data_IF_954427154792
#
_entry.id   IF_954427154792
#
_cell.length_a   1.000
_cell.length_b   1.000
_cell.length_c   1.000
_cell.angle_alpha   90.00
_cell.angle_beta   90.00
_cell.angle_gamma   90.00
#
_symmetry.space_group_name_H-M   'P 1'
#
loop_
_entity.id
_entity.type
_entity.pdbx_description
1 polymer ?
#
# COMPACT_ATOMS: atom_id res chain seq x y z
N UNK A 1 9.92 30.22 -7.32
CA UNK A 1 9.02 30.99 -7.99
C UNK A 1 8.31 31.79 -7.26
N UNK A 2 7.72 33.00 -8.40
CA UNK A 2 7.48 34.24 -7.73
C UNK A 2 5.59 33.44 -7.42
N UNK A 3 4.98 34.74 -6.51
CA UNK A 3 3.67 34.40 -6.26
C UNK A 3 2.75 34.23 -7.40
N UNK A 4 2.85 35.29 -8.23
CA UNK A 4 1.92 34.96 -8.93
C UNK A 4 2.15 34.03 -10.03
N UNK A 5 3.05 32.94 -10.39
CA UNK A 5 3.53 32.17 -10.97
C UNK A 5 2.77 30.08 -10.43
N UNK A 6 2.83 30.27 -8.78
CA UNK A 6 2.33 29.69 -8.42
C UNK A 6 0.81 29.62 -8.15
N UNK A 7 0.42 30.59 -8.09
CA UNK A 7 -0.99 30.97 -8.17
C UNK A 7 -1.86 31.05 -9.73
N UNK A 8 -1.02 31.11 -10.60
CA UNK A 8 -1.49 30.56 -11.56
C UNK A 8 -1.25 28.94 -11.92
N UNK A 9 -0.34 28.47 -11.29
CA UNK A 9 -0.19 26.85 -11.11
C UNK A 9 -1.60 26.46 -10.43
N UNK A 10 -1.64 26.77 -9.11
CA UNK A 10 -2.82 26.42 -8.99
C UNK A 10 -3.99 26.40 -9.16
N UNK A 11 -4.49 27.51 -10.45
CA UNK A 11 -6.04 27.20 -10.95
C UNK A 11 -5.95 26.58 -11.91
N UNK A 12 -4.91 25.80 -12.41
CA UNK A 12 -5.05 24.29 -13.16
C UNK A 12 -5.05 23.32 -12.67
N UNK A 13 -5.06 23.49 -11.32
CA UNK A 13 -5.18 22.04 -10.68
C UNK A 13 -6.49 21.12 -10.22
N UNK A 14 -7.09 20.16 -10.83
CA UNK A 14 -8.22 19.84 -10.34
C UNK A 14 -8.39 19.51 -8.63
N UNK A 15 -7.29 19.28 -8.42
CA UNK A 15 -7.28 19.19 -6.82
C UNK A 15 -7.37 20.65 -5.83
N UNK A 16 -7.50 21.66 -6.60
CA UNK A 16 -7.61 23.51 -6.30
C UNK A 16 -8.78 23.69 -6.99
N UNK A 17 -9.50 23.05 -7.31
CA UNK A 17 -11.12 23.66 -7.65
C UNK A 17 -11.73 23.73 -6.78
N UNK A 18 -12.64 24.40 -7.15
CA UNK A 18 -13.91 24.67 -6.38
C UNK A 18 -15.28 23.84 -6.74
N UNK A 19 -15.56 22.87 -5.74
CA UNK A 19 -16.91 21.92 -6.29
C UNK A 19 -18.35 22.62 -6.42
N UNK A 20 -18.28 22.74 -7.73
CA UNK A 20 -19.93 23.24 -7.88
C UNK A 20 -21.27 22.37 -7.05
N UNK A 21 -21.13 21.38 -6.34
CA UNK A 21 -22.22 20.52 -5.65
C UNK A 21 -22.34 21.04 -4.25
N UNK A 22 -21.44 21.45 -3.80
CA UNK A 22 -20.83 21.98 -2.27
C UNK A 22 -20.92 23.55 -1.69
N UNK A 23 -21.32 24.47 -3.05
CA UNK A 23 -20.70 26.21 -3.13
C UNK A 23 -21.43 26.25 -1.57
N UNK A 24 -22.88 25.77 -1.14
CA UNK A 24 -23.40 26.38 -0.24
C UNK A 24 -23.34 25.12 0.88
N UNK A 25 -22.28 24.60 1.00
CA UNK A 25 -22.15 23.71 2.03
C UNK A 25 -22.46 24.11 4.00
N UNK A 26 -21.52 25.58 3.40
CA UNK A 26 -21.52 25.81 5.14
C UNK A 26 -22.86 26.75 5.62
N UNK A 27 -23.75 26.72 4.68
CA UNK A 27 -25.74 26.81 5.05
C UNK A 27 -26.37 25.62 5.25
N UNK A 28 -25.77 24.57 5.20
CA UNK A 28 -26.44 23.01 5.23
C UNK A 28 -26.74 22.47 6.81
N UNK A 29 -27.65 21.45 7.14
CA UNK A 29 -27.63 21.58 8.57
C UNK A 29 -26.63 19.88 8.33
N UNK A 30 -26.36 19.32 9.62
CA UNK A 30 -25.37 18.66 9.80
C UNK A 30 -25.57 17.29 8.94
N UNK A 31 -26.66 16.71 8.48
CA UNK A 31 -27.32 15.40 8.05
C UNK A 31 -26.48 16.00 6.27
N UNK A 32 -26.92 17.38 5.79
CA UNK A 32 -27.09 17.58 4.43
C UNK A 32 -25.83 17.88 4.02
N UNK A 33 -24.61 18.14 5.01
CA UNK A 33 -23.49 18.28 5.09
C UNK A 33 -22.68 17.08 4.72
N UNK A 34 -22.46 16.14 5.74
CA UNK A 34 -22.31 14.31 5.58
C UNK A 34 -22.86 13.97 4.39
N UNK A 35 -24.46 14.01 3.83
CA UNK A 35 -24.69 13.51 2.67
C UNK A 35 -23.89 13.79 1.17
N UNK A 36 -23.05 15.39 1.42
CA UNK A 36 -22.98 15.93 0.14
C UNK A 36 -21.60 15.43 0.01
N UNK A 37 -20.89 15.56 1.32
CA UNK A 37 -19.57 14.72 1.14
C UNK A 37 -19.51 12.90 1.27
N UNK A 38 -20.42 12.33 1.28
CA UNK A 38 -20.19 11.02 0.98
C UNK A 38 -21.02 11.03 -0.92
N UNK A 39 -21.65 11.68 -1.41
CA UNK A 39 -21.92 11.63 -2.87
C UNK A 39 -20.62 11.86 -3.72
N UNK A 40 -19.49 12.45 -2.89
CA UNK A 40 -18.18 12.87 -3.26
C UNK A 40 -17.56 11.79 -3.42
N UNK A 41 -17.37 11.18 -1.85
CA UNK A 41 -16.92 9.64 -1.32
C UNK A 41 -17.19 8.77 -2.44
N UNK A 42 -18.41 8.42 -2.93
CA UNK A 42 -18.92 7.76 -4.10
C UNK A 42 -18.67 7.39 -5.35
N UNK A 43 -17.36 8.61 -5.96
CA UNK A 43 -16.75 8.55 -6.51
C UNK A 43 -15.30 7.92 -7.12
N UNK A 44 -14.76 7.91 -5.73
CA UNK A 44 -13.46 7.50 -5.05
C UNK A 44 -13.07 6.05 -6.09
N UNK A 45 -14.06 5.29 -6.03
CA UNK A 45 -13.85 4.09 -6.13
C UNK A 45 -14.19 3.61 -8.04
N UNK A 46 -14.77 4.36 -8.82
CA UNK A 46 -15.08 4.80 -10.02
C UNK A 46 -13.61 5.58 -10.73
N UNK A 47 -12.85 6.36 -9.60
CA UNK A 47 -11.79 7.02 -10.38
C UNK A 47 -10.41 6.06 -10.33
N UNK A 48 -10.56 4.97 -8.95
CA UNK A 48 -9.70 3.99 -8.90
C UNK A 48 -9.72 2.88 -9.94
N UNK A 49 -10.94 2.18 -10.43
CA UNK A 49 -11.63 1.56 -11.40
C UNK A 49 -10.73 1.90 -12.94
N UNK A 50 -10.61 3.06 -13.26
CA UNK A 50 -10.05 3.66 -14.63
C UNK A 50 -8.55 3.58 -14.40
N UNK A 51 -7.72 3.38 -13.01
CA UNK A 51 -6.56 3.26 -13.23
C UNK A 51 -5.90 1.72 -12.76
N UNK A 52 -6.57 0.91 -13.05
CA UNK A 52 -6.77 -0.67 -12.33
C UNK A 52 -5.61 -1.34 -13.37
N UNK A 53 -5.19 -1.24 -14.33
CA UNK A 53 -4.16 -1.65 -15.42
C UNK A 53 -3.04 -1.17 -15.16
N UNK A 54 -2.70 0.24 -14.35
CA UNK A 54 -1.68 0.54 -14.11
C UNK A 54 -1.07 0.30 -12.38
N UNK A 55 -2.33 0.16 -11.66
CA UNK A 55 -1.48 -0.60 -10.36
C UNK A 55 -1.78 -2.29 -10.54
N UNK A 56 -2.05 -3.15 -11.48
CA UNK A 56 -2.06 -4.27 -11.92
C UNK A 56 -0.18 -4.41 -12.35
N UNK A 57 0.47 -2.97 -12.75
CA UNK A 57 1.34 -3.04 -13.73
C UNK A 57 2.55 -3.23 -12.68
N UNK A 58 2.04 -2.27 -11.26
CA UNK A 58 2.94 -1.85 -10.56
C UNK A 58 2.81 -2.89 -9.09
N UNK A 59 1.86 -3.54 -9.11
CA UNK A 59 2.04 -4.63 -8.34
C UNK A 59 2.80 -5.89 -9.09
N UNK A 60 2.87 -6.17 -10.38
CA UNK A 60 4.00 -7.36 -10.68
C UNK A 60 5.00 -6.48 -10.58
N UNK A 61 5.75 -5.29 -11.00
CA UNK A 61 6.98 -5.08 -10.56
C UNK A 61 7.21 -5.23 -8.74
N UNK A 62 6.18 -4.53 -8.02
CA UNK A 62 6.52 -4.71 -6.24
C UNK A 62 6.95 -6.10 -5.85
N UNK A 63 5.94 -7.25 -6.66
CA UNK A 63 5.90 -8.97 -6.54
C UNK A 63 7.16 -9.71 -7.34
N UNK A 64 7.52 -9.04 -8.17
CA UNK A 64 8.73 -9.08 -8.79
C UNK A 64 10.17 -8.82 -8.06
N UNK A 65 10.09 -7.49 -7.24
CA UNK A 65 11.16 -7.08 -6.42
C UNK A 65 11.08 -7.62 -4.72
N UNK A 66 10.07 -8.19 -4.26
CA UNK A 66 10.13 -8.95 -3.45
C UNK A 66 10.75 -10.20 -3.10
N UNK A 67 10.67 -11.32 -4.90
CA UNK A 67 11.26 -12.01 -5.16
C UNK A 67 12.48 -11.87 -4.91
N UNK A 68 12.79 -11.15 -5.49
CA UNK A 68 14.44 -10.89 -5.42
C UNK A 68 15.20 -10.28 -4.46
N UNK A 69 14.21 -9.99 -3.15
CA UNK A 69 14.68 -9.59 -1.79
C UNK A 69 15.06 -7.87 -1.56
N UNK A 70 14.35 -7.45 -2.73
CA UNK A 70 13.70 -6.09 -2.60
C UNK A 70 13.04 -5.66 -1.79
N UNK A 71 12.56 -4.17 -1.52
CA UNK A 71 11.08 -4.04 -0.93
C UNK A 71 10.69 -2.51 -1.56
N UNK A 72 9.57 -2.52 -0.86
CA UNK A 72 8.34 -1.40 -1.15
C UNK A 72 8.80 -0.50 -0.72
N UNK A 73 9.03 0.94 -0.89
CA UNK A 73 9.09 2.41 0.19
C UNK A 73 7.97 2.66 -0.85
N UNK A 74 7.08 3.47 0.05
CA UNK A 74 6.29 4.93 -0.01
C UNK A 74 6.90 5.70 0.96
N UNK A 75 6.72 7.07 -0.29
CA UNK A 75 7.23 8.32 0.58
C UNK A 75 6.05 9.43 0.07
N UNK A 76 5.87 10.29 0.86
CA UNK A 76 5.38 11.77 0.78
C UNK A 76 5.25 12.80 1.83
N UNK A 77 4.32 13.87 1.47
CA UNK A 77 4.21 14.28 2.46
C UNK A 77 2.73 14.53 3.16
N UNK A 78 3.22 15.20 4.61
CA UNK A 78 1.36 15.41 5.36
C UNK A 78 0.34 14.24 5.22
N UNK A 79 -0.59 14.25 4.79
CA UNK A 79 -1.47 13.11 4.61
C UNK A 79 -0.72 11.99 3.85
N UNK A 80 -0.78 12.32 2.53
CA UNK A 80 -0.20 11.04 1.63
C UNK A 80 1.41 10.49 2.52
N UNK A 81 2.18 10.90 2.93
CA UNK A 81 3.43 10.27 3.55
C UNK A 81 2.67 9.29 5.10
N UNK A 82 1.74 9.62 5.77
CA UNK A 82 1.15 9.24 6.90
C UNK A 82 0.20 7.92 6.60
N UNK A 83 -0.45 8.38 5.02
CA UNK A 83 -1.10 6.77 4.64
C UNK A 83 -0.31 6.31 4.27
N UNK A 84 1.34 6.25 3.18
CA UNK A 84 2.07 5.42 3.22
C UNK A 84 2.47 4.44 4.74
N UNK A 85 3.20 5.43 5.97
CA UNK A 85 3.04 4.77 6.93
C UNK A 85 2.33 3.69 7.46
N UNK A 86 0.97 4.27 7.38
CA UNK A 86 -0.35 3.77 8.32
C UNK A 86 -0.63 1.80 7.17
N UNK A 87 -0.35 1.92 5.74
CA UNK A 87 -0.09 0.87 4.80
C UNK A 87 1.13 -0.30 5.22
N UNK A 88 1.89 0.61 4.88
CA UNK A 88 3.30 -0.25 5.41
C UNK A 88 3.34 -0.66 6.90
N UNK A 89 2.25 -0.06 8.01
CA UNK A 89 2.35 -0.82 9.79
C UNK A 89 1.35 -1.86 9.56
N UNK A 90 0.50 -2.01 8.57
CA UNK A 90 -0.40 -2.90 8.74
C UNK A 90 0.75 -4.06 7.68
N UNK A 91 1.52 -4.34 7.04
CA UNK A 91 2.16 -5.33 6.16
C UNK A 91 2.54 -6.65 7.24
N UNK A 92 3.41 -5.84 8.34
CA UNK A 92 3.93 -7.40 9.72
C UNK A 92 3.00 -8.36 9.77
N UNK A 93 1.50 -7.69 10.87
CA UNK A 93 1.05 -8.10 11.63
C UNK A 93 -0.08 -9.09 10.15
N UNK A 94 -0.19 -8.31 9.48
CA UNK A 94 -1.14 -9.30 8.12
C UNK A 94 -0.42 -10.54 7.26
N UNK A 95 0.79 -9.89 6.71
CA UNK A 95 1.26 -10.80 6.20
C UNK A 95 2.48 -11.59 6.67
N UNK A 96 2.65 -11.41 8.03
CA UNK A 96 3.87 -12.43 8.97
C UNK A 96 5.34 -11.65 8.23
N UNK A 97 5.53 -10.58 7.25
CA UNK A 97 6.81 -10.06 6.80
C UNK A 97 7.71 -9.31 7.97
N UNK A 98 9.04 -8.99 7.42
CA UNK A 98 9.49 -7.89 8.25
C UNK A 98 8.91 -6.40 7.82
N UNK A 99 9.06 -6.00 9.24
CA UNK A 99 8.89 -4.33 9.30
C UNK A 99 9.91 -3.90 8.06
N UNK A 100 10.97 -4.65 7.34
CA UNK A 100 11.88 -3.16 6.49
C UNK A 100 11.29 -3.95 4.80
N UNK A 101 10.39 -5.02 5.16
CA UNK A 101 9.70 -5.27 3.69
C UNK A 101 9.28 -3.81 2.63
N UNK A 102 8.11 -3.31 3.97
CA UNK A 102 7.51 -2.74 3.07
C UNK A 102 7.72 -1.35 4.38
N UNK A 103 8.11 0.07 3.89
CA UNK A 103 8.64 1.02 4.55
C UNK A 103 7.99 2.39 4.04
N UNK A 104 7.61 3.08 5.15
CA UNK A 104 6.85 4.15 4.60
C UNK A 104 7.89 5.58 4.76
N UNK A 105 7.97 6.41 4.17
CA UNK A 105 8.56 7.50 4.23
C UNK A 105 7.45 8.62 4.74
N UNK A 106 7.74 9.42 5.78
CA UNK A 106 7.21 10.84 5.68
C UNK A 106 8.25 12.05 5.65
N UNK A 107 7.81 13.27 4.92
CA UNK A 107 8.77 14.65 4.95
C UNK A 107 8.70 14.87 6.17
N UNK A 108 9.77 15.72 6.55
CA UNK A 108 10.10 15.79 8.50
C UNK A 108 10.61 14.64 9.21
N UNK A 109 10.13 13.71 8.35
CA UNK A 109 10.24 12.22 10.25
C UNK A 109 9.59 12.13 10.91
N UNK A 110 10.07 11.50 11.49
CA UNK A 110 8.82 10.79 13.02
C UNK A 110 8.00 11.69 13.02
N UNK A 111 8.31 12.73 13.57
CA UNK A 111 7.61 13.47 14.06
C UNK A 111 6.55 14.62 13.32
N UNK A 112 6.26 14.12 11.93
CA UNK A 112 5.70 14.93 10.98
C UNK A 112 4.49 13.64 11.28
N UNK A 113 4.44 12.67 11.66
CA UNK A 113 3.59 11.59 12.09
C UNK A 113 2.47 12.45 13.00
N UNK A 114 2.66 12.92 14.21
CA UNK A 114 2.11 13.34 15.07
C UNK A 114 1.64 15.11 15.07
N UNK A 115 2.48 15.44 13.96
CA UNK A 115 2.10 16.92 14.13
C UNK A 115 2.75 17.10 12.40
N UNK A 116 2.24 18.61 11.96
CA UNK A 116 2.63 18.79 10.90
C UNK A 116 3.20 19.47 10.73
N UNK A 117 4.95 19.10 9.71
CA UNK A 117 6.54 20.19 9.72
C UNK A 117 6.38 21.13 8.35
N UNK A 118 5.71 22.11 8.37
CA UNK A 118 6.11 23.06 7.88
C UNK A 118 7.33 23.24 6.94
N UNK A 119 7.00 23.30 5.64
CA UNK A 119 8.66 23.27 5.00
C UNK A 119 9.13 21.75 4.65
N UNK A 120 9.21 21.23 4.99
CA UNK A 120 9.84 19.80 4.53
C UNK A 120 8.71 19.06 3.85
N UNK A 121 7.89 19.64 3.08
CA UNK A 121 7.53 18.95 1.55
C UNK A 121 8.06 19.72 0.44
N UNK A 122 8.69 20.94 0.61
CA UNK A 122 9.24 21.96 -0.10
C UNK A 122 10.64 21.66 -0.67
N UNK A 123 11.47 20.36 0.03
CA UNK A 123 12.77 20.39 -0.06
C UNK A 123 12.97 18.94 -1.10
N UNK A 124 13.77 19.83 -2.20
CA UNK A 124 14.17 18.51 -3.37
C UNK A 124 15.54 17.54 -2.75
N UNK A 125 15.75 17.90 -1.92
CA UNK A 125 17.01 16.88 -0.92
C UNK A 125 16.65 16.05 -0.65
N UNK A 126 15.36 16.67 1.09
CA UNK A 126 15.25 15.64 1.59
C UNK A 126 15.15 14.36 1.19
N UNK A 127 14.04 13.99 -0.02
CA UNK A 127 13.31 12.80 -0.24
C UNK A 127 14.59 12.08 -0.80
N UNK A 128 15.75 12.69 -0.96
CA UNK A 128 16.85 12.07 -1.40
C UNK A 128 17.93 11.13 -0.21
N UNK A 129 17.96 12.12 0.82
CA UNK A 129 18.32 12.14 1.72
C UNK A 129 17.72 10.78 2.59
N UNK A 130 16.30 11.10 2.75
CA UNK A 130 15.66 9.50 3.36
C UNK A 130 15.66 8.51 2.43
N UNK A 131 16.16 8.37 1.27
CA UNK A 131 16.40 7.69 0.57
C UNK A 131 17.26 6.59 0.78
N UNK A 132 18.67 7.46 1.04
CA UNK A 132 19.90 6.90 1.32
C UNK A 132 20.03 6.82 2.87
N UNK A 133 19.24 6.94 3.60
CA UNK A 133 19.16 6.37 5.13
C UNK A 133 18.97 5.30 5.27
N UNK A 134 18.10 4.75 4.28
CA UNK A 134 17.44 3.67 4.59
C UNK A 134 18.30 2.54 3.41
N UNK A 135 19.30 3.12 2.93
CA UNK A 135 19.97 2.75 1.98
C UNK A 135 19.49 1.82 0.71
N UNK A 136 18.75 2.54 0.17
CA UNK A 136 17.88 2.41 -0.99
C UNK A 136 18.48 1.77 -2.40
N UNK A 137 18.25 0.80 -2.93
CA UNK A 137 18.99 0.13 -3.73
C UNK A 137 17.71 0.17 -5.26
N UNK A 138 18.62 -0.54 -6.41
CA UNK A 138 18.46 -0.31 -8.02
C UNK A 138 17.26 -1.57 -7.83
N UNK A 139 16.89 -2.50 -6.49
CA UNK A 139 16.59 -3.92 -6.33
C UNK A 139 14.92 -3.42 -6.18
N UNK A 140 14.92 -2.00 -4.98
CA UNK A 140 13.74 -1.61 -4.24
C UNK A 140 13.05 -1.09 -5.29
N UNK A 141 11.41 -0.86 -5.30
CA UNK A 141 10.40 0.03 -5.50
C UNK A 141 10.31 0.98 -5.03
N UNK A 142 10.03 2.53 -5.55
CA UNK A 142 9.67 3.57 -4.69
C UNK A 142 8.16 3.85 -5.17
N UNK A 143 7.69 4.38 -4.12
CA UNK A 143 5.66 4.87 -5.16
C UNK A 143 6.06 6.28 -4.00
N UNK A 144 6.00 7.45 -4.95
CA UNK A 144 5.98 8.68 -4.64
C UNK A 144 4.40 9.37 -4.40
N UNK A 145 4.26 10.07 -3.59
CA UNK A 145 2.51 9.99 -3.10
C UNK A 145 2.41 11.39 -3.04
N UNK A 146 1.93 12.41 -3.94
CA UNK A 146 1.38 13.63 -3.68
C UNK A 146 -0.30 13.30 -4.53
N UNK A 147 -1.03 14.31 -3.59
CA UNK A 147 -2.66 14.78 -4.74
C UNK A 147 -2.05 15.57 -5.27
N UNK A 148 -1.56 16.67 -5.07
CA UNK A 148 -1.41 17.31 -6.38
C UNK A 148 -0.30 17.27 -7.00
N UNK A 149 0.48 16.13 -7.16
CA UNK A 149 1.60 15.84 -7.66
C UNK A 149 2.94 16.37 -8.70
N UNK A 150 3.15 17.52 -7.82
CA UNK A 150 3.95 18.56 -7.62
C UNK A 150 5.17 18.70 -6.61
N UNK A 151 4.48 17.72 -5.53
CA UNK A 151 5.74 17.94 -4.34
C UNK A 151 6.96 17.93 -4.46
N UNK A 152 8.01 18.67 -3.98
CA UNK A 152 9.33 18.83 -4.36
C UNK A 152 10.23 17.30 -3.66
N UNK A 153 9.84 17.33 -2.40
CA UNK A 153 10.23 15.90 -1.77
C UNK A 153 9.71 14.45 -2.73
N UNK A 154 8.87 14.72 -3.11
CA UNK A 154 8.66 13.54 -4.20
C UNK A 154 9.22 13.75 -5.35
N UNK A 155 9.23 14.87 -6.07
CA UNK A 155 9.66 15.08 -7.13
C UNK A 155 11.24 14.41 -7.27
N UNK A 156 12.24 14.84 -5.62
CA UNK A 156 13.58 14.82 -5.83
C UNK A 156 14.06 13.52 -5.71
N UNK A 157 13.11 12.76 -4.82
CA UNK A 157 12.92 11.25 -4.62
C UNK A 157 13.23 10.50 -5.54
N UNK A 158 11.69 10.21 -6.67
CA UNK A 158 12.02 9.94 -7.47
C UNK A 158 12.75 10.31 -8.51
N UNK A 159 13.05 11.27 -8.92
CA UNK A 159 14.59 11.66 -9.98
C UNK A 159 16.03 10.77 -9.41
N UNK A 160 16.14 10.83 -8.07
CA UNK A 160 16.92 9.63 -7.35
C UNK A 160 16.93 8.13 -7.67
N UNK A 161 15.66 7.91 -7.69
CA UNK A 161 15.77 6.69 -7.94
C UNK A 161 15.53 6.13 -9.03
N UNK A 162 15.02 6.58 -9.80
CA UNK A 162 15.16 6.43 -11.83
C UNK A 162 17.03 6.68 -12.07
N UNK A 163 17.58 7.51 -11.33
CA UNK A 163 18.97 7.92 -11.78
C UNK A 163 20.08 6.42 -11.33
N UNK A 164 19.41 6.02 -10.13
CA UNK A 164 19.84 4.64 -9.58
C UNK A 164 19.43 3.67 -10.51
N UNK A 165 18.28 3.56 -10.96
CA UNK A 165 17.43 2.49 -11.77
C UNK A 165 16.60 1.55 -11.10
N UNK A 166 16.20 2.00 -9.85
CA UNK A 166 14.81 1.54 -8.80
C UNK A 166 13.69 1.66 -10.17
N UNK A 167 13.14 0.75 -9.63
CA UNK A 167 11.48 0.84 -10.22
C UNK A 167 10.34 1.95 -9.44
N UNK A 168 10.60 3.20 -10.27
CA UNK A 168 9.33 4.39 -9.79
C UNK A 168 7.97 4.45 -9.79
N UNK A 169 7.25 4.15 -9.18
CA UNK A 169 5.58 4.80 -9.17
C UNK A 169 5.41 5.81 -9.09
N UNK A 170 4.69 6.81 -9.27
CA UNK A 170 4.21 8.10 -8.79
C UNK A 170 2.16 7.75 -8.22
N UNK A 171 1.43 8.38 -7.49
CA UNK A 171 0.50 8.30 -7.57
C UNK A 171 -0.11 9.83 -6.89
N UNK A 172 -1.03 10.58 -7.75
CA UNK A 172 -1.60 11.70 -8.29
C UNK A 172 -2.80 11.60 -8.01
N UNK A 173 -3.83 12.37 -7.91
CA UNK A 173 -5.01 13.11 -8.57
C UNK A 173 -4.95 13.64 -9.52
N UNK A 174 -4.00 14.52 -10.13
CA UNK A 174 -4.23 15.68 -11.15
C UNK A 174 -3.46 14.71 -12.05
N UNK A 175 -4.03 14.91 -13.39
CA UNK A 175 -3.78 14.13 -14.75
C UNK A 175 -2.07 15.63 -15.05
N UNK A 176 -1.57 14.73 -15.52
CA UNK A 176 0.06 14.99 -16.42
C UNK A 176 0.64 15.65 -15.29
N UNK A 177 0.46 14.91 -13.72
CA UNK A 177 1.59 15.94 -13.02
C UNK A 177 2.87 15.85 -13.33
N UNK A 178 3.58 16.71 -12.16
CA UNK A 178 5.44 16.84 -12.77
C UNK A 178 5.55 14.74 -12.49
N UNK A 179 5.23 14.66 -10.88
CA UNK A 179 5.49 12.74 -10.01
C UNK A 179 5.43 11.73 -12.07
N UNK A 180 3.89 12.11 -12.29
CA UNK A 180 3.32 10.78 -13.52
C UNK A 180 4.45 11.03 -14.79
N UNK A 181 4.87 12.47 -15.08
CA UNK A 181 5.94 12.29 -15.91
C UNK A 181 7.53 12.18 -15.68
N UNK A 182 7.64 11.87 -14.25
CA UNK A 182 9.35 11.40 -13.71
C UNK A 182 9.33 9.95 -13.93
N UNK A 183 7.66 9.34 -13.30
CA UNK A 183 7.81 7.82 -13.01
C UNK A 183 7.37 6.79 -14.09
N UNK A 184 8.28 5.66 -13.89
CA UNK A 184 7.77 4.84 -14.64
C UNK A 184 6.27 4.17 -15.12
N UNK A 185 5.43 4.14 -14.34
CA UNK A 185 4.48 3.71 -13.69
C UNK A 185 3.94 4.77 -13.12
N UNK A 186 2.80 5.99 -13.85
CA UNK A 186 1.79 6.63 -12.93
C UNK A 186 0.52 6.08 -12.58
N UNK A 187 0.23 6.39 -11.61
CA UNK A 187 -1.22 6.27 -11.14
C UNK A 187 -2.07 7.34 -10.90
N UNK A 188 -3.36 8.03 -11.27
CA UNK A 188 -3.41 9.34 -11.24
C UNK A 188 -5.18 9.03 -11.19
N UNK A 189 -6.07 8.35 -10.24
CA UNK A 189 -7.04 8.36 -10.20
C UNK A 189 -7.67 9.82 -9.79
N UNK A 190 -8.30 10.22 -11.08
CA UNK A 190 -8.91 11.69 -11.29
C UNK A 190 -10.52 11.94 -9.89
N UNK A 191 -9.88 12.45 -9.43
CA UNK A 191 -11.35 12.18 -8.22
C UNK A 191 -11.89 13.45 -8.10
N UNK A 192 -11.41 14.72 -8.85
CA UNK A 192 -12.50 15.77 -9.14
C UNK A 192 -12.33 16.46 -7.97
N UNK A 193 -12.83 17.95 -8.28
CA UNK A 193 -12.54 19.28 -7.06
C UNK A 193 -12.70 18.43 -5.33
N UNK A 194 -12.71 18.58 -4.60
CA UNK A 194 -12.81 18.30 -3.26
C UNK A 194 -14.38 19.25 -2.59
N UNK A 195 -14.83 18.31 -1.47
CA UNK A 195 -15.95 19.28 -1.15
C UNK A 195 -15.89 20.47 -0.42
N UNK A 196 -14.55 20.10 0.17
CA UNK A 196 -13.87 21.64 0.85
C UNK A 196 -12.76 21.88 0.35
N UNK A 197 -12.63 22.81 -0.91
CA UNK A 197 -11.57 23.15 -1.52
C UNK A 197 -10.28 23.04 -1.45
N UNK A 198 -9.50 22.47 -1.65
CA UNK A 198 -7.71 22.06 -1.29
C UNK A 198 -7.88 21.12 -0.52
N UNK A 199 -8.86 20.73 0.02
CA UNK A 199 -8.43 19.58 1.17
C UNK A 199 -8.47 18.31 0.81
N UNK A 200 -7.50 17.92 0.13
CA UNK A 200 -6.87 16.97 -0.66
C UNK A 200 -6.61 15.52 0.61
N UNK A 201 -7.04 16.09 1.63
CA UNK A 201 -6.65 14.57 2.35
C UNK A 201 -8.40 13.94 2.91
N UNK A 202 -9.40 14.46 1.95
CA UNK A 202 -10.76 13.64 1.88
C UNK A 202 -10.57 13.00 0.33
N UNK A 203 -11.11 13.11 -0.51
CA UNK A 203 -10.95 12.16 -1.62
C UNK A 203 -9.74 11.87 -2.07
N UNK A 204 -9.33 12.56 -2.25
CA UNK A 204 -7.27 12.04 -2.94
C UNK A 204 -6.50 11.21 -1.79
N UNK A 205 -7.18 11.67 -0.33
CA UNK A 205 -6.30 10.93 0.63
C UNK A 205 -7.39 9.19 0.55
N UNK A 206 -8.53 9.47 0.28
CA UNK A 206 -9.16 8.25 0.02
C UNK A 206 -8.88 6.71 -0.88
N UNK A 207 -8.37 7.74 -1.93
CA UNK A 207 -8.54 7.32 -3.18
C UNK A 207 -6.63 6.42 -3.33
N UNK A 208 -5.88 7.35 -2.87
CA UNK A 208 -4.49 7.17 -2.04
C UNK A 208 -4.52 5.93 -1.05
N UNK A 209 -5.47 5.88 -0.59
CA UNK A 209 -5.40 4.14 0.72
C UNK A 209 -5.74 2.92 -0.09
N UNK A 210 -6.51 3.45 -0.29
CA UNK A 210 -7.39 2.44 -1.38
C UNK A 210 -6.49 1.73 -2.38
N UNK A 211 -5.30 2.65 -3.30
CA UNK A 211 -4.62 2.37 -4.18
C UNK A 211 -3.02 1.85 -3.14
N UNK A 212 -2.70 1.99 -2.16
CA UNK A 212 -1.95 1.57 -1.47
C UNK A 212 -2.34 0.10 -0.97
N UNK A 213 -4.00 0.15 -0.23
CA UNK A 213 -3.93 -1.52 0.07
C UNK A 213 -4.25 -2.08 -1.06
N UNK A 214 -4.15 -1.89 -2.28
CA UNK A 214 -3.98 -2.52 -3.54
C UNK A 214 -2.87 -3.01 -3.78
N UNK A 215 -1.75 -2.10 -3.62
CA UNK A 215 -0.17 -2.26 -3.97
C UNK A 215 0.25 -3.78 -2.59
N UNK A 216 -0.07 -3.67 -1.68
CA UNK A 216 0.29 -4.56 -0.96
C UNK A 216 -0.10 -5.74 -0.62
N UNK A 217 -1.59 -5.59 -0.32
CA UNK A 217 -2.66 -6.92 -0.70
C UNK A 217 -2.30 -7.58 -1.96
N UNK A 218 -2.38 -6.96 -3.43
CA UNK A 218 -2.47 -7.89 -4.68
C UNK A 218 -0.87 -8.36 -4.61
N UNK A 219 0.01 -7.59 -3.69
CA UNK A 219 1.79 -7.80 -4.21
C UNK A 219 2.04 -9.63 -3.08
N UNK A 220 1.85 -9.04 -2.18
CA UNK A 220 1.43 -10.19 -0.95
C UNK A 220 1.03 -11.43 -1.18
N UNK A 221 -0.46 -11.56 -2.15
CA UNK A 221 -1.10 -12.56 -2.52
C UNK A 221 -0.19 -13.12 -3.84
N UNK A 222 0.19 -12.22 -4.75
CA UNK A 222 0.71 -12.90 -5.85
C UNK A 222 2.46 -13.52 -5.24
N UNK A 223 3.05 -13.47 -3.77
CA UNK A 223 4.51 -13.86 -3.51
C UNK A 223 3.82 -14.96 -2.75
N UNK A 224 2.39 -15.41 -2.34
CA UNK A 224 1.91 -16.50 -1.79
C UNK A 224 1.57 -16.48 -0.47
N UNK A 225 1.65 -14.84 0.04
CA UNK A 225 0.85 -14.76 1.23
C UNK A 225 -0.76 -15.30 1.99
N UNK A 226 -1.44 -15.91 1.10
CA UNK A 226 -2.64 -15.92 1.07
C UNK A 226 -2.86 -17.42 0.48
N UNK A 227 -3.93 -18.21 1.09
CA UNK A 227 -4.23 -19.57 0.30
C UNK A 227 -5.88 -19.17 0.16
N UNK A 228 -6.53 -19.15 -1.30
CA UNK A 228 -7.78 -18.90 -1.37
C UNK A 228 -7.35 -17.26 -1.34
N UNK A 229 -8.52 -16.75 -0.13
CA UNK A 229 -8.83 -15.73 0.22
C UNK A 229 -8.30 -15.57 1.83
N UNK A 230 -7.98 -16.37 2.49
CA UNK A 230 -7.24 -16.58 3.89
C UNK A 230 -5.63 -16.09 3.98
N UNK A 231 -5.70 -15.41 4.99
CA UNK A 231 -4.29 -15.11 5.61
C UNK A 231 -3.60 -15.99 5.83
N UNK A 232 -3.03 -16.78 5.52
CA UNK A 232 -2.31 -17.97 6.19
C UNK A 232 -0.64 -17.62 6.41
N UNK A 233 -0.36 -16.65 6.54
CA UNK A 233 0.85 -16.52 6.83
C UNK A 233 0.84 -15.51 8.03
N UNK A 234 0.13 -15.88 8.89
CA UNK A 234 -0.39 -14.78 10.06
C UNK A 234 0.89 -15.29 11.33
N UNK A 235 1.16 -14.00 11.95
CA UNK A 235 2.07 -14.59 13.31
C UNK A 235 1.18 -14.34 14.77
N UNK A 236 1.04 -16.27 14.95
CA UNK A 236 0.84 -15.83 16.51
C UNK A 236 0.81 -15.40 17.51
N UNK A 237 0.92 -14.10 17.88
CA UNK A 237 1.81 -13.91 18.64
C UNK A 237 0.98 -13.20 20.10
N UNK A 238 -0.44 -13.15 20.03
CA UNK A 238 -1.14 -13.78 21.15
C UNK A 238 -2.58 -14.76 21.36
N UNK A 239 -2.99 -14.28 22.63
CA UNK A 239 -4.27 -15.78 22.13
C UNK A 239 -5.18 -15.64 21.34
N UNK A 240 -5.26 -14.43 20.97
CA UNK A 240 -6.74 -14.14 19.28
C UNK A 240 -6.00 -14.38 18.46
N UNK A 241 -4.80 -14.26 17.92
CA UNK A 241 -4.60 -14.64 16.62
C UNK A 241 -4.22 -16.39 16.86
N UNK A 242 -3.17 -16.93 17.92
CA UNK A 242 -3.37 -18.40 17.78
C UNK A 242 -4.99 -19.36 17.62
N UNK A 243 -6.27 -18.46 17.97
CA UNK A 243 -7.33 -18.70 17.89
C UNK A 243 -7.77 -18.71 16.38
N UNK A 244 -7.42 -17.40 15.72
CA UNK A 244 -7.65 -17.34 14.55
C UNK A 244 -6.56 -18.38 13.87
N UNK A 245 -5.70 -18.51 13.84
CA UNK A 245 -4.45 -19.62 13.37
C UNK A 245 -5.38 -20.98 13.05
N UNK A 246 -5.83 -21.71 14.06
CA UNK A 246 -6.96 -22.30 14.54
C UNK A 246 -8.03 -22.24 13.23
N UNK A 247 -8.84 -21.32 13.46
CA UNK A 247 -9.35 -21.59 12.74
C UNK A 247 -9.77 -21.25 11.02
N UNK A 248 -8.63 -20.77 10.48
CA UNK A 248 -7.58 -20.44 9.51
C UNK A 248 -7.49 -22.11 8.65
N UNK A 249 -7.06 -23.16 9.50
CA UNK A 249 -6.45 -23.80 9.29
C UNK A 249 -7.99 -24.82 8.66
N UNK A 250 -8.80 -24.82 10.26
CA UNK A 250 -10.24 -25.44 9.79
C UNK A 250 -11.27 -24.97 8.40
N UNK A 251 -11.00 -23.93 8.08
CA UNK A 251 -11.49 -23.05 6.77
C UNK A 251 -11.20 -23.91 5.81
N UNK A 252 -9.77 -24.07 5.73
CA UNK A 252 -8.82 -23.91 4.72
C UNK A 252 -9.02 -25.98 4.35
N UNK A 253 -9.19 -26.91 5.54
CA UNK A 253 -8.51 -27.96 5.04
C UNK A 253 -10.27 -28.70 5.60
N UNK A 254 -11.05 -27.65 6.28
CA UNK A 254 -12.17 -28.90 6.66
C UNK A 254 -12.28 -29.97 8.28
N UNK A 255 -10.94 -29.71 8.80
CA UNK A 255 -10.75 -30.55 9.42
C UNK A 255 -11.49 -30.59 10.90
N UNK A 256 -11.32 -31.15 11.92
CA UNK A 256 -11.93 -31.03 13.08
C UNK A 256 -10.87 -29.99 14.15
N UNK A 257 -11.64 -29.35 15.01
CA UNK A 257 -10.51 -28.25 15.79
C UNK A 257 -9.67 -29.35 16.30
N UNK A 258 -9.63 -30.48 16.59
CA UNK A 258 -8.17 -31.10 17.65
C UNK A 258 -7.45 -31.47 16.64
N UNK A 259 -7.79 -32.03 15.34
CA UNK A 259 -6.27 -32.15 14.28
C UNK A 259 -5.56 -30.67 14.38
N UNK A 260 -6.71 -29.36 13.88
CA UNK A 260 -6.22 -28.40 13.73
C UNK A 260 -5.25 -27.84 14.26
N UNK A 261 -5.33 -28.53 16.05
CA UNK A 261 -4.66 -27.33 17.47
C UNK A 261 -3.63 -28.36 17.37
N UNK A 262 -3.53 -29.24 17.22
CA UNK A 262 -2.18 -30.56 17.61
C UNK A 262 -1.30 -30.39 16.54
N UNK A 263 -1.88 -30.03 14.99
CA UNK A 263 -0.88 -29.77 13.89
C UNK A 263 -0.29 -28.33 13.92
N UNK A 264 -1.20 -27.13 14.48
CA UNK A 264 -0.45 -25.56 14.46
C UNK A 264 0.76 -25.93 16.00
N UNK A 265 0.53 -26.97 16.74
CA UNK A 265 1.61 -27.08 18.09
C UNK A 265 2.72 -27.71 17.41
N UNK A 266 2.86 -28.70 16.74
CA UNK A 266 3.85 -29.50 16.09
C UNK A 266 4.89 -28.50 14.80
N UNK A 267 3.72 -27.78 14.35
CA UNK A 267 4.62 -26.71 13.07
C UNK A 267 4.97 -25.52 13.53
N UNK A 268 4.69 -25.06 15.23
CA UNK A 268 5.39 -23.91 15.45
C UNK A 268 4.18 -22.82 14.98
N UNK A 269 2.91 -22.93 15.37
CA UNK A 269 1.83 -22.47 14.70
C UNK A 269 1.92 -22.01 13.48
N UNK A 270 2.97 -22.30 12.60
CA UNK A 270 3.10 -21.72 11.22
C UNK A 270 1.93 -22.90 10.40
N UNK A 271 0.71 -21.90 10.05
CA UNK A 271 -0.68 -21.88 9.52
C UNK A 271 -0.47 -22.86 7.64
N UNK A 272 0.22 -22.58 7.11
CA UNK A 272 0.66 -22.85 5.22
C UNK A 272 1.34 -24.17 6.21
N UNK A 273 2.36 -24.37 6.68
CA UNK A 273 2.72 -26.09 7.30
C UNK A 273 1.60 -26.92 7.89
N UNK A 274 1.27 -26.04 8.88
CA UNK A 274 -0.33 -26.49 9.11
C UNK A 274 -1.20 -27.24 7.96
N UNK A 275 -1.27 -26.45 6.86
CA UNK A 275 -2.93 -26.37 5.48
C UNK A 275 -2.01 -27.98 5.21
N UNK A 276 -0.99 -27.61 4.67
CA UNK A 276 -0.07 -28.57 3.99
C UNK A 276 0.06 -30.04 4.51
N UNK A 277 0.44 -30.22 5.53
CA UNK A 277 0.64 -31.40 6.33
C UNK A 277 -1.01 -31.92 6.55
N UNK A 278 -1.74 -31.31 6.60
CA UNK A 278 -3.42 -31.92 6.97
C UNK A 278 -3.78 -32.21 5.67
N UNK A 279 -3.57 -31.41 4.48
CA UNK A 279 -4.22 -32.05 2.83
C UNK A 279 -3.15 -32.75 2.68
N UNK A 280 -2.19 -33.24 2.57
CA UNK A 280 -1.41 -33.86 1.64
C UNK A 280 -0.91 -35.33 2.46
N UNK A 281 -0.82 -35.12 4.33
CA UNK A 281 -1.12 -36.51 5.06
C UNK A 281 0.40 -36.70 4.90
N UNK A 282 1.68 -35.64 4.18
CA UNK A 282 2.73 -35.81 4.73
C UNK A 282 3.35 -35.25 6.21
N UNK A 283 4.59 -35.66 6.54
CA UNK A 283 5.14 -35.80 7.54
C UNK A 283 6.11 -34.06 7.42
N UNK A 284 6.41 -33.21 8.94
CA UNK A 284 6.61 -32.35 9.02
C UNK A 284 7.51 -31.44 8.17
N UNK A 285 8.77 -32.38 8.23
CA UNK A 285 10.04 -32.30 7.16
C UNK A 285 10.09 -31.85 5.58
N UNK A 286 9.03 -33.37 5.22
CA UNK A 286 8.98 -33.63 4.00
C UNK A 286 7.89 -32.68 3.17
N UNK A 287 6.92 -32.15 4.26
CA UNK A 287 5.81 -30.38 4.08
C UNK A 287 6.70 -29.50 3.99
N UNK A 288 7.94 -28.82 4.46
CA UNK A 288 8.31 -27.99 4.58
C UNK A 288 9.47 -27.90 3.53
N UNK A 289 10.01 -28.93 3.35
CA UNK A 289 10.58 -29.04 2.43
C UNK A 289 9.58 -28.74 0.65
N UNK A 290 8.83 -29.35 0.45
CA UNK A 290 7.69 -29.23 -0.77
C UNK A 290 7.05 -27.82 -0.29
N UNK A 291 7.02 -26.96 0.68
CA UNK A 291 6.73 -25.61 0.54
C UNK A 291 7.76 -24.95 0.45
N UNK A 292 8.72 -25.03 0.52
CA UNK A 292 9.86 -24.04 0.18
C UNK A 292 10.43 -24.49 -0.92
N UNK A 293 10.07 -25.90 -1.70
CA UNK A 293 10.39 -25.66 -3.18
C UNK A 293 9.46 -24.87 -4.38
N UNK A 294 8.50 -24.67 -3.62
CA UNK A 294 7.17 -23.54 -4.44
C UNK A 294 7.62 -22.39 -3.70
N UNK A 295 8.61 -22.04 -2.96
CA UNK A 295 8.66 -20.40 -2.74
C UNK A 295 7.65 -19.71 -1.64
N UNK A 296 7.34 -20.81 -0.82
CA UNK A 296 6.49 -20.64 0.27
C UNK A 296 4.72 -20.50 -0.49
N UNK A 297 4.28 -21.28 -1.43
CA UNK A 297 3.38 -20.98 -2.12
C UNK A 297 2.43 -21.88 -1.76
N UNK A 298 1.53 -22.21 -1.17
CA UNK A 298 0.86 -23.08 -0.28
C UNK A 298 0.02 -24.21 -1.57
N UNK A 299 -0.43 -22.92 -2.05
CA UNK A 299 -1.38 -23.43 -3.22
C UNK A 299 -0.75 -24.94 -4.64
N UNK A 300 -0.22 -24.13 -4.89
CA UNK A 300 1.38 -25.54 -5.83
C UNK A 300 2.00 -26.16 -4.78
N UNK A 301 2.28 -25.94 -3.94
CA UNK A 301 2.68 -27.26 -2.66
C UNK A 301 1.47 -28.03 -3.05
N UNK A 302 0.52 -27.83 -2.30
CA UNK A 302 -0.78 -28.84 -2.40
C UNK A 302 -0.97 -29.62 -3.38
N UNK A 303 -1.09 -28.93 -5.05
CA UNK A 303 -1.34 -29.51 -6.72
C UNK A 303 0.07 -30.74 -7.00
N UNK A 304 1.28 -30.18 -6.22
CA UNK A 304 2.64 -31.18 -6.72
C UNK A 304 1.94 -32.50 -5.94
N UNK A 305 0.92 -32.95 -4.85
CA UNK A 305 0.86 -33.88 -4.60
C UNK A 305 -0.15 -35.00 -4.92
N UNK A 306 -0.46 -34.53 -5.46
CA UNK A 306 -1.92 -35.02 -6.87
C UNK A 306 -1.02 -35.52 -7.65
#
# INVERSE_FOLDING_TARGET
MSNDALISALSHLVSEGRNPDTMDIDLLTSLEVVEKINQQDKQVPLAIEAELPLIAKAVDKIAHAFQNGGRLIYMGAGTSGRLGVLDASECPPTFGVSDKMVIGLIAGGPEAILKAKEGAEDSLTLGIEDLKAIQFTENDVVVGIAASGRTPYVIGALNYANQIGAVTVALSCNPGSPIAEIAQIAISPVVGPEALTGSTRLKSGTAQKLVLNMLTTASMIRIGKSYQNLMVDVKATNEKLVARAARIVIQATECDKALAVSTLKNTDYDVKLSILMILTGLDLELAKAQLDQQNGFLRKAVENNQ
#
